data_IF_684237610579
#
_entry.id   IF_684237610579
#
_cell.length_a   1.000
_cell.length_b   1.000
_cell.length_c   1.000
_cell.angle_alpha   90.00
_cell.angle_beta   90.00
_cell.angle_gamma   90.00
#
_symmetry.space_group_name_H-M   'P 1'
#
loop_
_entity.id
_entity.type
_entity.pdbx_description
1 polymer ?
#
# COMPACT_ATOMS: atom_id res chain seq x y z
N UNK A 1 1.26 15.02 -7.16
CA UNK A 1 1.92 13.92 -7.45
C UNK A 1 2.39 13.64 -6.17
N UNK A 2 2.00 12.20 -5.18
CA UNK A 2 2.74 11.47 -4.34
C UNK A 2 3.58 10.94 -4.97
N UNK A 3 4.81 11.33 -4.39
CA UNK A 3 5.92 10.41 -4.34
C UNK A 3 5.68 8.83 -4.05
N UNK A 4 5.87 7.86 -5.02
CA UNK A 4 5.89 6.13 -5.19
C UNK A 4 5.61 5.54 -3.34
N UNK A 5 6.91 6.07 -2.07
CA UNK A 5 7.07 6.05 -1.07
C UNK A 5 5.56 5.94 -0.46
N UNK A 6 5.32 7.14 -0.75
CA UNK A 6 4.23 7.72 0.19
C UNK A 6 2.42 7.36 -0.27
N UNK A 7 2.78 6.99 -1.60
CA UNK A 7 1.21 6.07 -1.70
C UNK A 7 1.30 4.90 -1.09
N UNK A 8 2.76 3.92 -1.34
CA UNK A 8 2.66 2.88 -0.47
C UNK A 8 2.57 2.76 1.05
N UNK A 9 2.83 4.01 1.94
CA UNK A 9 2.45 4.16 3.29
C UNK A 9 1.33 4.42 3.45
N UNK A 10 0.72 5.32 2.62
CA UNK A 10 -1.17 5.86 3.22
C UNK A 10 -1.85 4.28 2.59
N UNK A 11 -1.30 3.46 1.72
CA UNK A 11 -2.36 2.28 1.25
C UNK A 11 -2.26 1.08 2.82
N UNK A 12 -1.23 1.54 3.10
CA UNK A 12 -0.68 0.40 4.64
C UNK A 12 -1.54 0.96 5.47
N UNK A 13 -1.64 2.03 5.75
CA UNK A 13 -2.02 2.89 6.61
C UNK A 13 -3.56 3.16 7.03
N UNK A 14 -4.27 2.85 5.86
CA UNK A 14 -5.49 2.67 5.23
C UNK A 14 -6.05 1.37 5.84
N UNK A 15 -5.34 0.43 4.96
CA UNK A 15 -5.85 -1.32 5.45
C UNK A 15 -5.71 -1.86 6.76
N UNK A 16 -4.43 -1.92 7.07
CA UNK A 16 -4.40 -2.04 8.45
C UNK A 16 -4.97 -1.64 9.93
N UNK A 17 -4.31 -0.32 9.78
CA UNK A 17 -4.77 0.57 11.32
C UNK A 17 -5.87 0.96 10.70
N UNK A 18 -6.52 1.31 9.41
CA UNK A 18 -7.84 2.41 9.74
C UNK A 18 -9.32 0.98 8.97
N UNK A 19 -8.66 0.15 8.74
CA UNK A 19 -9.76 -0.71 8.40
C UNK A 19 -10.34 -0.54 7.74
N UNK A 20 -9.82 -0.02 6.52
CA UNK A 20 -10.36 0.16 5.00
C UNK A 20 -10.10 -0.84 3.98
N UNK A 21 -11.46 -1.54 3.33
CA UNK A 21 -11.09 -2.53 2.24
C UNK A 21 -10.66 -1.48 1.12
N UNK A 22 -9.58 -2.97 0.24
CA UNK A 22 -9.23 -2.35 -0.51
C UNK A 22 -10.06 -1.48 -1.87
N UNK A 23 -11.11 -2.27 -1.85
CA UNK A 23 -12.26 -1.17 -2.81
C UNK A 23 -12.14 0.01 -2.52
N UNK A 24 -12.80 0.74 -1.11
CA UNK A 24 -12.80 1.89 -0.74
C UNK A 24 -11.54 2.51 -0.84
N UNK A 25 -10.55 1.50 -0.76
CA UNK A 25 -9.05 2.67 -0.96
C UNK A 25 -9.15 2.77 -2.33
N UNK A 26 -9.49 1.62 -3.23
CA UNK A 26 -9.28 2.05 -4.54
C UNK A 26 -10.27 3.02 -5.49
N UNK A 27 -11.77 3.36 -5.20
CA UNK A 27 -12.28 4.52 -4.92
C UNK A 27 -11.50 5.54 -4.67
N UNK A 28 -11.52 5.94 -3.13
CA UNK A 28 -10.77 7.33 -2.38
C UNK A 28 -9.42 7.49 -3.81
N UNK A 29 -8.21 6.49 -4.40
CA UNK A 29 -7.21 6.80 -5.40
C UNK A 29 -7.90 6.87 -6.94
N UNK A 30 -8.99 6.99 -7.10
CA UNK A 30 -9.81 6.43 -8.17
C UNK A 30 -8.15 5.60 -9.58
N UNK A 31 -8.24 4.61 -8.73
CA UNK A 31 -7.37 3.12 -9.06
C UNK A 31 -8.48 2.05 -9.39
N UNK A 32 -8.08 0.93 -10.05
CA UNK A 32 -8.72 -0.33 -9.68
C UNK A 32 -8.22 -0.92 -8.25
N UNK A 33 -9.13 -1.69 -7.81
CA UNK A 33 -8.91 -2.46 -6.59
C UNK A 33 -7.61 -3.34 -6.98
N UNK A 34 -7.33 -4.37 -8.08
CA UNK A 34 -5.59 -4.78 -8.28
C UNK A 34 -5.09 -3.76 -8.09
N UNK A 35 -4.77 -2.62 -8.86
CA UNK A 35 -4.00 -1.64 -8.74
C UNK A 35 -3.31 -1.39 -7.06
N UNK A 36 -4.11 -1.48 -6.02
CA UNK A 36 -4.01 -1.38 -4.96
C UNK A 36 -3.78 -2.14 -4.31
N UNK A 37 -4.02 -3.75 -4.76
CA UNK A 37 -3.49 -5.15 -4.35
C UNK A 37 -2.08 -5.26 -4.71
N UNK A 38 -1.72 -4.76 -6.19
CA UNK A 38 -0.30 -4.86 -6.14
C UNK A 38 0.64 -3.81 -5.35
N UNK A 39 0.18 -2.59 -5.03
CA UNK A 39 0.54 -1.36 -4.10
C UNK A 39 1.35 -1.84 -2.79
N UNK A 40 0.06 -2.87 -2.37
CA UNK A 40 0.28 -3.39 -0.84
C UNK A 40 1.28 -4.57 -1.19
N UNK A 41 1.18 -5.27 -2.05
CA UNK A 41 2.13 -5.97 -1.65
C UNK A 41 3.47 -5.80 -2.15
N UNK A 42 3.96 -4.51 -2.69
CA UNK A 42 4.98 -4.50 -3.54
C UNK A 42 5.79 -3.40 -1.51
N UNK A 43 4.79 -3.01 -1.34
CA UNK A 43 5.04 -2.19 0.21
C UNK A 43 5.37 -3.39 1.18
N UNK A 44 4.49 -4.86 1.35
CA UNK A 44 4.83 -5.35 2.19
C UNK A 44 6.22 -6.47 1.79
N UNK A 45 6.46 -6.62 0.56
CA UNK A 45 7.73 -6.80 0.24
C UNK A 45 8.91 -5.98 0.65
N UNK A 46 8.88 -4.93 0.64
CA UNK A 46 10.42 -3.47 0.58
C UNK A 46 10.05 -3.96 2.51
N UNK A 47 9.05 -3.87 3.21
CA UNK A 47 9.26 -4.18 5.04
C UNK A 47 9.72 -5.45 4.81
N UNK A 48 9.24 -6.25 4.43
CA UNK A 48 9.93 -7.51 5.00
C UNK A 48 11.16 -7.53 4.33
N UNK A 49 11.99 -7.18 3.42
CA UNK A 49 13.44 -6.78 2.90
C UNK A 49 14.17 -6.34 4.37
N UNK A 50 13.74 -5.24 4.84
CA UNK A 50 14.01 -4.24 5.63
C UNK A 50 14.40 -5.08 7.17
N UNK A 51 12.60 -5.47 7.56
CA UNK A 51 13.43 -6.37 8.50
C UNK A 51 14.26 -7.73 8.60
N UNK A 52 14.25 -8.21 7.19
CA UNK A 52 15.31 -9.39 7.30
C UNK A 52 16.90 -8.52 7.32
N UNK A 53 16.85 -7.49 7.02
CA UNK A 53 18.62 -6.98 6.67
C UNK A 53 19.32 -7.02 5.44
N UNK A 54 17.92 -7.42 4.48
CA UNK A 54 18.14 -7.34 3.23
C UNK A 54 18.38 -5.94 2.61
N UNK A 55 18.30 -4.94 3.06
CA UNK A 55 17.89 -3.78 2.43
C UNK A 55 18.71 -2.80 3.30
#
# INVERSE_FOLDING_TARGET
MVASRGRERWVLLKFYWEGWTEEEIAQELGISQQAVSKVKQRALQKLKELLSGLL
#
